data_IF_722652364718
#
_entry.id   IF_722652364718
#
_cell.length_a   1.000
_cell.length_b   1.000
_cell.length_c   1.000
_cell.angle_alpha   90.00
_cell.angle_beta   90.00
_cell.angle_gamma   90.00
#
_symmetry.space_group_name_H-M   'P 1'
#
loop_
_entity.id
_entity.type
_entity.pdbx_description
1 polymer ?
#
# COMPACT_ATOMS: atom_id res chain seq x y z
N UNK A 1 -11.80 23.35 -14.18
CA UNK A 1 -11.87 21.83 -13.81
C UNK A 1 -12.65 21.77 -12.71
N UNK A 2 -13.14 20.90 -11.82
CA UNK A 2 -14.12 20.71 -10.91
C UNK A 2 -12.74 19.95 -10.32
N UNK A 3 -11.98 20.78 -9.38
CA UNK A 3 -11.50 20.23 -7.73
C UNK A 3 -11.83 19.25 -7.24
N UNK A 4 -13.52 19.15 -7.20
CA UNK A 4 -13.57 17.68 -6.56
C UNK A 4 -13.21 16.47 -7.15
N UNK A 5 -13.39 16.36 -8.67
CA UNK A 5 -13.24 15.08 -9.39
C UNK A 5 -11.96 15.23 -9.62
N UNK A 6 -10.54 16.09 -9.80
CA UNK A 6 -9.66 16.07 -10.01
C UNK A 6 -8.92 15.24 -8.45
N UNK A 7 -9.14 15.78 -7.49
CA UNK A 7 -8.92 14.62 -5.67
C UNK A 7 -8.98 13.54 -5.98
N UNK A 8 -10.22 13.26 -6.76
CA UNK A 8 -11.01 11.98 -6.53
C UNK A 8 -9.85 10.91 -7.32
N UNK A 9 -9.55 11.43 -8.53
CA UNK A 9 -8.85 10.86 -9.72
C UNK A 9 -7.37 10.86 -8.77
N UNK A 10 -6.73 11.50 -8.40
CA UNK A 10 -5.52 11.57 -7.64
C UNK A 10 -5.65 10.60 -6.57
N UNK A 11 -6.86 10.49 -6.10
CA UNK A 11 -6.63 9.28 -5.00
C UNK A 11 -7.24 8.07 -5.45
N UNK A 12 -7.97 7.85 -6.18
CA UNK A 12 -7.86 6.78 -7.28
C UNK A 12 -6.83 6.21 -8.02
N UNK A 13 -6.04 6.90 -8.46
CA UNK A 13 -4.41 6.41 -8.81
C UNK A 13 -3.66 5.84 -7.79
N UNK A 14 -4.06 6.78 -6.69
CA UNK A 14 -3.22 6.57 -5.59
C UNK A 14 -3.02 4.89 -4.89
N UNK A 15 -4.85 4.64 -5.20
CA UNK A 15 -4.80 3.34 -4.83
C UNK A 15 -4.83 2.19 -5.87
N UNK A 16 -5.06 2.78 -7.42
CA UNK A 16 -4.61 1.84 -7.37
C UNK A 16 -3.18 1.64 -8.16
N UNK A 17 -1.87 2.18 -7.90
CA UNK A 17 -0.57 1.90 -7.93
C UNK A 17 -0.58 0.97 -6.39
N UNK A 18 -1.00 1.45 -5.51
CA UNK A 18 -0.94 0.40 -4.27
C UNK A 18 -1.58 -1.08 -4.34
N UNK A 19 -2.74 -1.15 -5.01
CA UNK A 19 -3.31 -2.18 -4.72
C UNK A 19 -2.96 -3.47 -5.84
N UNK A 20 -2.27 -2.98 -6.91
CA UNK A 20 -1.50 -3.59 -7.89
C UNK A 20 -0.37 -4.68 -7.00
N UNK A 21 0.63 -4.22 -6.39
CA UNK A 21 1.90 -5.32 -5.27
C UNK A 21 0.67 -6.02 -4.11
N UNK A 22 -0.02 -4.95 -3.75
CA UNK A 22 -1.25 -5.50 -1.84
C UNK A 22 -1.80 -7.06 -3.37
N UNK A 23 -2.11 -7.23 -4.17
CA UNK A 23 -2.81 -8.12 -4.90
C UNK A 23 -1.89 -9.57 -5.22
N UNK A 24 -0.79 -8.85 -6.36
CA UNK A 24 0.36 -10.54 -5.60
C UNK A 24 1.10 -10.61 -4.78
N UNK A 25 1.35 -9.64 -3.32
CA UNK A 25 1.35 -9.95 -2.48
C UNK A 25 0.44 -10.79 -1.49
N UNK A 26 -0.67 -10.63 -1.83
CA UNK A 26 -2.11 -11.60 -1.29
C UNK A 26 -2.24 -12.97 -1.91
N UNK A 27 -1.72 -12.76 -3.14
CA UNK A 27 -1.90 -14.34 -3.81
C UNK A 27 -1.04 -14.94 -3.44
N UNK A 28 0.45 -14.32 -3.13
CA UNK A 28 2.06 -14.86 -3.50
C UNK A 28 1.74 -15.49 -1.47
N UNK A 29 1.55 -14.83 -0.42
CA UNK A 29 1.25 -15.10 0.73
C UNK A 29 0.17 -16.35 1.01
N UNK A 30 -1.18 -16.44 0.29
CA UNK A 30 -1.57 -17.91 0.17
C UNK A 30 -1.74 -18.92 -0.58
N UNK A 31 -0.51 -18.55 -1.80
CA UNK A 31 -0.33 -19.81 -2.57
C UNK A 31 0.92 -20.62 -1.75
N UNK A 32 1.49 -19.99 -1.26
CA UNK A 32 2.90 -21.26 -0.48
C UNK A 32 2.45 -20.86 1.22
N UNK A 33 1.67 -21.45 1.52
CA UNK A 33 1.97 -21.74 3.17
C UNK A 33 3.62 -21.51 3.97
N UNK A 34 4.27 -21.08 3.40
CA UNK A 34 5.51 -20.71 3.85
C UNK A 34 5.97 -19.61 3.91
N UNK A 35 6.70 -19.26 5.77
CA UNK A 35 7.09 -18.03 6.11
C UNK A 35 8.20 -17.61 4.67
N UNK A 36 7.98 -16.23 4.93
CA UNK A 36 8.89 -15.45 3.52
C UNK A 36 9.97 -15.61 4.17
N UNK A 37 10.61 -16.09 5.13
CA UNK A 37 11.84 -16.05 6.36
C UNK A 37 12.01 -17.87 6.16
N UNK A 38 11.94 -18.73 5.03
CA UNK A 38 11.95 -19.84 5.36
C UNK A 38 13.97 -20.67 5.23
N UNK A 39 14.59 -19.84 5.49
CA UNK A 39 16.01 -20.01 5.97
C UNK A 39 16.87 -20.26 4.71
N UNK A 40 15.99 -21.19 3.56
CA UNK A 40 16.21 -21.29 2.49
C UNK A 40 17.31 -20.38 1.30
N UNK A 41 15.82 -19.21 1.14
CA UNK A 41 16.50 -18.27 -0.02
C UNK A 41 14.82 -17.57 0.91
N UNK A 42 14.83 -16.37 0.21
CA UNK A 42 14.12 -15.34 0.19
C UNK A 42 13.14 -15.32 -0.81
N UNK A 43 12.08 -15.68 -0.53
CA UNK A 43 11.00 -15.82 -1.42
C UNK A 43 10.64 -14.52 -1.88
N UNK A 44 10.99 -14.47 -3.12
CA UNK A 44 10.87 -13.19 -3.98
C UNK A 44 9.79 -12.97 -4.65
N UNK A 45 8.88 -14.14 -4.50
CA UNK A 45 7.04 -13.96 -5.14
C UNK A 45 6.40 -13.09 -3.85
N UNK A 46 6.92 -13.51 -2.34
CA UNK A 46 6.28 -12.58 -1.10
C UNK A 46 6.79 -11.47 -1.17
N UNK A 47 8.47 -11.68 -1.42
CA UNK A 47 9.39 -10.10 -0.81
C UNK A 47 9.12 -9.04 -1.68
N UNK A 48 9.41 -8.96 -3.00
CA UNK A 48 9.64 -7.97 -4.26
C UNK A 48 7.78 -7.31 -3.56
N UNK A 49 6.71 -8.00 -3.90
CA UNK A 49 5.46 -6.83 -3.53
C UNK A 49 5.00 -6.25 -2.71
N UNK A 50 5.70 -7.07 -1.52
CA UNK A 50 5.78 -5.94 0.07
C UNK A 50 6.48 -4.79 -0.09
N UNK A 51 7.93 -5.13 -0.32
CA UNK A 51 8.58 -4.02 -0.97
C UNK A 51 8.35 -2.99 -1.53
N UNK A 52 7.42 -3.42 -2.68
CA UNK A 52 6.74 -2.35 -3.80
C UNK A 52 5.77 -1.93 -2.56
N UNK A 53 5.05 -2.40 -2.20
CA UNK A 53 3.95 -1.68 -1.37
C UNK A 53 4.23 -1.14 -0.42
N UNK A 54 5.78 -1.30 0.17
CA UNK A 54 6.11 -0.62 1.89
C UNK A 54 6.40 0.62 1.08
N UNK A 55 6.87 0.47 -0.02
CA UNK A 55 8.17 1.56 -0.65
C UNK A 55 7.00 3.04 -1.00
N UNK A 56 5.99 2.53 -1.51
CA UNK A 56 4.32 2.96 -1.89
C UNK A 56 4.04 3.69 -0.70
N UNK A 57 3.75 2.87 0.48
CA UNK A 57 3.14 3.70 1.42
C UNK A 57 4.28 4.93 2.33
N UNK A 58 5.39 4.34 1.99
CA UNK A 58 6.31 5.12 2.82
C UNK A 58 6.22 6.61 1.25
N UNK A 59 6.10 6.81 0.69
CA UNK A 59 5.89 7.53 -0.26
C UNK A 59 4.44 8.34 -0.29
N UNK A 60 3.95 7.47 0.08
CA UNK A 60 2.25 8.49 0.36
C UNK A 60 2.33 9.03 1.64
N UNK A 61 2.84 8.56 2.64
CA UNK A 61 3.11 9.35 4.13
C UNK A 61 4.27 10.62 3.92
N UNK A 62 5.26 10.76 3.21
CA UNK A 62 6.18 11.72 2.44
C UNK A 62 5.52 12.58 2.02
N UNK A 63 5.18 12.23 1.23
CA UNK A 63 3.99 13.34 0.07
C UNK A 63 3.10 13.95 1.03
N UNK A 64 2.25 13.32 1.99
CA UNK A 64 1.22 14.13 2.79
C UNK A 64 1.83 15.11 3.42
N UNK A 65 3.02 14.79 4.46
CA UNK A 65 3.97 15.61 4.90
C UNK A 65 4.48 17.00 3.94
N UNK A 66 5.27 16.19 3.23
CA UNK A 66 5.22 17.73 2.18
C UNK A 66 3.83 18.62 1.89
N UNK A 67 2.77 17.98 1.73
CA UNK A 67 1.73 18.80 1.37
C UNK A 67 1.14 19.46 2.82
N UNK A 68 1.23 19.00 3.34
CA UNK A 68 1.14 19.65 4.63
C UNK A 68 2.03 20.85 4.97
N UNK A 69 3.60 21.20 4.60
CA UNK A 69 4.00 21.81 4.85
C UNK A 69 3.52 22.91 3.94
N UNK A 70 3.49 22.50 3.21
CA UNK A 70 2.74 23.70 2.05
C UNK A 70 1.22 24.18 2.10
N UNK A 71 0.70 23.86 3.14
CA UNK A 71 -0.81 24.43 3.55
C UNK A 71 -2.02 23.72 2.58
N UNK A 72 -1.41 22.70 1.50
CA UNK A 72 -2.48 21.77 1.00
C UNK A 72 -3.10 20.78 1.77
N UNK A 73 -3.62 21.01 2.70
CA UNK A 73 -3.96 20.42 3.25
C UNK A 73 -4.76 19.12 2.79
N UNK A 74 -5.88 19.41 1.90
CA UNK A 74 -6.95 18.86 1.20
C UNK A 74 -5.94 17.89 0.21
N UNK A 75 -4.84 17.83 -0.43
CA UNK A 75 -4.24 16.60 -1.26
C UNK A 75 -3.68 15.87 -0.04
N UNK A 76 -2.92 16.24 0.99
CA UNK A 76 -1.88 15.68 1.74
C UNK A 76 -3.16 14.58 2.59
N UNK A 77 -4.22 15.18 2.89
CA UNK A 77 -5.67 13.98 3.30
C UNK A 77 -5.69 12.86 2.96
N UNK A 78 -5.90 12.82 1.23
CA UNK A 78 -5.91 12.10 -0.08
C UNK A 78 -4.75 11.02 0.14
N UNK A 79 -3.35 11.24 0.40
CA UNK A 79 -2.36 10.20 0.40
C UNK A 79 -2.70 9.74 1.63
N UNK A 80 -2.88 10.33 2.93
CA UNK A 80 -3.09 9.29 4.23
C UNK A 80 -4.13 8.67 3.98
N UNK A 81 -5.47 9.18 3.31
CA UNK A 81 -6.70 8.44 3.22
C UNK A 81 -6.05 6.83 2.40
N UNK A 82 -5.52 7.22 1.41
CA UNK A 82 -5.21 6.02 0.29
C UNK A 82 -4.05 5.26 1.08
N UNK A 83 -3.03 5.36 2.14
CA UNK A 83 -1.83 5.31 2.83
C UNK A 83 -2.58 3.99 3.83
N UNK A 84 -3.52 5.03 4.53
CA UNK A 84 -4.33 3.99 5.76
C UNK A 84 -5.09 2.81 4.92
N UNK A 85 -6.09 3.46 4.14
CA UNK A 85 -6.81 2.14 3.31
C UNK A 85 -6.04 0.80 3.26
N UNK A 86 -4.98 0.97 1.89
CA UNK A 86 -4.44 0.27 1.25
C UNK A 86 -3.54 -0.57 2.81
N UNK A 87 -2.93 0.33 3.65
CA UNK A 87 -1.92 -0.43 5.06
C UNK A 87 -2.95 -1.18 5.87
N UNK A 88 -4.61 -0.60 5.58
CA UNK A 88 -5.11 -1.85 6.61
C UNK A 88 -5.78 -2.73 6.36
N UNK A 89 -5.82 -3.06 4.61
CA UNK A 89 -5.74 -4.27 3.96
C UNK A 89 -4.43 -5.35 4.31
N UNK A 90 -3.69 -4.66 3.96
CA UNK A 90 -2.22 -5.34 4.35
C UNK A 90 -2.12 -5.88 5.09
N UNK A 91 -2.42 -5.21 6.67
CA UNK A 91 -2.65 -5.64 8.04
C UNK A 91 -3.59 -6.47 8.02
N UNK A 92 -4.89 -6.38 7.94
CA UNK A 92 -5.72 -8.08 8.10
C UNK A 92 -5.54 -8.91 6.81
N UNK A 93 -4.77 -8.47 5.89
CA UNK A 93 -4.23 -10.00 4.82
C UNK A 93 -3.04 -10.61 5.93
N UNK A 94 -2.08 -9.98 6.33
CA UNK A 94 -1.12 -10.71 7.19
C UNK A 94 -1.85 -11.58 8.83
N UNK A 95 -2.82 -10.71 9.25
CA UNK A 95 -3.64 -11.30 10.25
C UNK A 95 -4.43 -12.56 9.73
N UNK A 96 -5.16 -12.19 9.03
CA UNK A 96 -5.62 -13.39 8.30
C UNK A 96 -4.89 -14.67 7.95
N UNK A 97 -3.69 -14.59 7.42
CA UNK A 97 -3.05 -16.15 6.97
C UNK A 97 -2.45 -16.36 8.25
N UNK A 98 -2.16 -15.11 9.44
CA UNK A 98 -1.07 -16.26 10.83
C UNK A 98 -2.31 -16.70 11.29
N UNK A 99 -3.77 -16.80 11.13
CA UNK A 99 -5.30 -17.60 11.72
C UNK A 99 -5.20 -18.84 11.17
N UNK A 100 -4.46 -18.80 9.82
CA UNK A 100 -4.90 -20.36 9.16
C UNK A 100 -3.82 -21.17 8.61
#
# INVERSE_FOLDING_TARGET
MNLKRELQKRFLIRLIIGIVPLVFFIVALFTARESGNSGMSLNLGKFVPATFFVAWETFLIVEALILFVKHRIKDGLMSIYAASLLGMIFIVSLYVEHQY
#
